data_IF_357601388522
#
_entry.id   IF_357601388522
#
_cell.length_a   1.000
_cell.length_b   1.000
_cell.length_c   1.000
_cell.angle_alpha   90.00
_cell.angle_beta   90.00
_cell.angle_gamma   90.00
#
_symmetry.space_group_name_H-M   'P 1'
#
loop_
_entity.id
_entity.type
_entity.pdbx_description
1 polymer ?
#
# COMPACT_ATOMS: atom_id res chain seq x y z
N UNK A 1 -19.39 16.41 -35.65
CA UNK A 1 -19.04 15.25 -35.16
C UNK A 1 -18.61 14.90 -34.27
N UNK A 2 -19.53 14.77 -32.36
CA UNK A 2 -18.36 14.65 -31.29
C UNK A 2 -18.26 14.24 -30.97
N UNK A 3 -16.65 13.45 -30.53
CA UNK A 3 -15.80 13.08 -29.78
C UNK A 3 -16.78 12.12 -28.88
N UNK A 4 -16.75 10.69 -29.06
CA UNK A 4 -17.63 9.64 -27.78
C UNK A 4 -16.93 10.14 -26.12
N UNK A 5 -17.67 10.90 -25.77
CA UNK A 5 -17.53 10.99 -24.39
C UNK A 5 -16.97 9.47 -23.53
N UNK A 6 -15.44 9.35 -23.14
CA UNK A 6 -15.52 7.84 -22.70
C UNK A 6 -16.58 7.92 -21.34
N UNK A 7 -17.71 7.29 -21.30
CA UNK A 7 -18.09 6.76 -20.07
C UNK A 7 -17.15 7.04 -18.76
N UNK A 8 -17.41 8.26 -18.08
CA UNK A 8 -17.00 7.70 -16.86
C UNK A 8 -17.71 7.03 -16.08
N UNK A 9 -16.57 5.71 -15.83
CA UNK A 9 -16.83 4.81 -15.01
C UNK A 9 -17.57 4.86 -13.11
N UNK A 10 -18.45 4.87 -13.54
CA UNK A 10 -19.22 5.22 -11.98
C UNK A 10 -18.47 4.31 -11.11
N UNK A 11 -17.87 5.15 -9.70
CA UNK A 11 -16.91 4.78 -8.76
C UNK A 11 -17.72 5.11 -7.53
N UNK A 12 -17.98 4.39 -6.52
CA UNK A 12 -18.90 4.67 -5.24
C UNK A 12 -17.24 4.21 -4.47
N UNK A 13 -17.16 4.89 -3.37
CA UNK A 13 -16.23 4.62 -2.45
C UNK A 13 -17.13 5.47 -1.02
N UNK A 14 -17.01 4.68 0.32
CA UNK A 14 -17.24 5.20 1.35
C UNK A 14 -16.91 4.50 2.36
N UNK A 15 -16.31 4.88 3.78
CA UNK A 15 -16.11 4.73 5.08
C UNK A 15 -17.34 4.88 6.08
N UNK A 16 -17.65 3.43 6.70
CA UNK A 16 -18.61 3.34 7.57
C UNK A 16 -17.98 2.99 9.08
N UNK A 17 -18.47 3.71 9.81
CA UNK A 17 -18.39 3.72 11.49
C UNK A 17 -19.07 2.65 12.15
N UNK A 18 -18.88 1.21 12.05
CA UNK A 18 -19.64 0.32 13.16
C UNK A 18 -20.04 0.76 13.99
N UNK A 19 -18.67 1.34 14.74
CA UNK A 19 -18.53 1.73 16.16
C UNK A 19 -19.50 3.17 16.71
N UNK A 20 -20.60 3.44 15.87
CA UNK A 20 -21.07 4.53 16.01
C UNK A 20 -22.28 4.02 16.20
N UNK A 21 -22.99 2.83 15.53
CA UNK A 21 -24.05 2.62 16.06
C UNK A 21 -24.73 1.08 16.51
N UNK A 22 -24.29 1.52 18.01
CA UNK A 22 -24.33 0.82 18.92
C UNK A 22 -25.79 0.30 19.41
N UNK A 23 -26.51 1.68 19.39
CA UNK A 23 -27.63 1.50 20.22
C UNK A 23 -28.97 1.82 18.60
N UNK A 24 -30.41 1.38 19.21
CA UNK A 24 -31.14 1.79 18.20
C UNK A 24 -31.66 2.94 17.71
N UNK A 25 -31.36 3.71 18.88
CA UNK A 25 -31.44 5.15 18.97
C UNK A 25 -30.29 5.33 18.08
N UNK A 26 -29.00 5.43 17.67
CA UNK A 26 -28.41 5.98 16.98
C UNK A 26 -28.52 6.34 15.66
N UNK A 27 -28.23 7.70 15.16
CA UNK A 27 -28.84 8.12 13.48
C UNK A 27 -27.68 7.31 12.59
N UNK A 28 -28.07 6.63 11.92
CA UNK A 28 -27.17 5.99 10.79
C UNK A 28 -26.19 7.10 9.90
N UNK A 29 -26.55 8.09 9.71
CA UNK A 29 -26.15 9.44 9.28
C UNK A 29 -25.03 9.61 9.59
N UNK A 30 -24.96 9.51 10.87
CA UNK A 30 -23.47 10.02 11.92
C UNK A 30 -22.45 8.83 11.43
N UNK A 31 -23.23 7.42 10.83
CA UNK A 31 -21.46 6.52 10.64
C UNK A 31 -21.26 6.42 9.23
N UNK A 32 -21.84 7.65 8.52
CA UNK A 32 -21.35 7.76 7.33
C UNK A 32 -20.16 8.97 7.48
N UNK A 33 -18.27 8.15 7.39
CA UNK A 33 -17.72 9.36 7.30
C UNK A 33 -16.99 9.88 6.51
N UNK A 34 -17.05 9.10 5.07
CA UNK A 34 -16.66 9.84 3.98
C UNK A 34 -17.51 8.79 3.11
N UNK A 35 -17.62 9.95 1.90
CA UNK A 35 -18.29 9.32 0.74
C UNK A 35 -17.88 9.90 -0.66
N UNK A 36 -17.51 8.68 -1.24
CA UNK A 36 -17.24 9.34 -2.89
C UNK A 36 -18.38 9.10 -4.15
N UNK A 37 -18.81 9.65 -4.85
CA UNK A 37 -18.47 11.19 -5.36
C UNK A 37 -19.07 11.88 -4.00
N UNK A 38 -18.47 13.22 -3.97
CA UNK A 38 -18.65 14.38 -2.81
C UNK A 38 -20.10 14.62 -3.71
N UNK A 39 -20.31 15.29 -5.11
CA UNK A 39 -21.73 15.53 -5.50
C UNK A 39 -22.87 15.38 -5.35
N UNK A 40 -22.83 14.10 -4.57
CA UNK A 40 -24.05 13.09 -4.18
C UNK A 40 -24.98 13.83 -2.94
N UNK A 41 -25.94 13.45 -3.07
CA UNK A 41 -26.64 14.35 -1.58
C UNK A 41 -26.84 13.82 -0.94
N UNK A 42 -27.09 14.40 0.24
CA UNK A 42 -27.05 13.41 1.54
C UNK A 42 -27.65 12.82 1.82
N UNK A 43 -29.20 12.57 1.50
CA UNK A 43 -30.20 11.93 1.48
C UNK A 43 -30.24 11.08 0.42
N UNK A 44 -29.20 10.68 -0.78
CA UNK A 44 -28.86 9.75 -2.29
C UNK A 44 -27.76 8.71 -1.24
N UNK A 45 -26.81 9.35 -0.35
CA UNK A 45 -25.68 8.47 0.27
C UNK A 45 -26.34 7.99 1.81
N UNK A 46 -26.90 8.91 2.26
CA UNK A 46 -27.90 7.61 3.49
C UNK A 46 -28.80 6.25 2.84
N UNK A 47 -29.50 6.37 1.86
CA UNK A 47 -30.54 5.36 1.54
C UNK A 47 -29.46 4.64 0.78
N UNK A 48 -28.53 4.71 0.14
CA UNK A 48 -27.32 3.64 -0.76
C UNK A 48 -26.96 3.13 0.53
N UNK A 49 -25.90 3.88 1.42
CA UNK A 49 -25.53 3.20 2.18
C UNK A 49 -26.07 2.28 3.09
N UNK A 50 -27.47 2.64 3.95
CA UNK A 50 -28.57 2.27 4.40
C UNK A 50 -28.99 1.06 4.09
N UNK A 51 -29.12 0.31 2.28
CA UNK A 51 -29.32 -0.50 1.52
C UNK A 51 -28.29 -1.17 1.60
N UNK A 52 -26.84 -0.78 1.08
CA UNK A 52 -25.77 -1.82 0.98
C UNK A 52 -25.42 -2.32 2.49
N UNK A 53 -25.51 -1.81 3.51
CA UNK A 53 -24.59 -2.05 4.70
C UNK A 53 -25.83 -2.95 5.64
N UNK A 54 -27.33 -2.53 5.47
CA UNK A 54 -28.42 -3.20 5.86
C UNK A 54 -28.74 -4.70 5.48
N UNK A 55 -28.28 -4.26 3.66
CA UNK A 55 -28.02 -6.09 2.97
C UNK A 55 -27.15 -6.81 3.37
N UNK A 56 -25.93 -6.19 3.83
CA UNK A 56 -24.63 -6.73 4.23
C UNK A 56 -24.75 -7.85 5.64
N UNK A 57 -25.72 -6.53 6.34
CA UNK A 57 -26.20 -7.14 7.97
C UNK A 57 -26.60 -8.21 7.67
N UNK A 58 -27.73 -8.22 7.30
CA UNK A 58 -28.81 -9.59 7.03
C UNK A 58 -28.38 -10.42 6.56
N UNK A 59 -27.41 -10.54 5.46
CA UNK A 59 -26.54 -11.76 4.97
C UNK A 59 -25.87 -12.20 5.64
N UNK A 60 -25.03 -11.32 6.62
CA UNK A 60 -24.02 -11.63 7.88
C UNK A 60 -25.06 -12.56 8.84
N UNK A 61 -26.40 -11.92 9.22
CA UNK A 61 -26.33 -13.00 10.91
C UNK A 61 -27.48 -14.45 9.68
N UNK A 62 -27.59 -14.11 8.49
CA UNK A 62 -28.40 -15.26 8.26
C UNK A 62 -27.18 -16.48 8.13
N UNK A 63 -25.85 -16.09 6.80
CA UNK A 63 -24.87 -16.91 6.17
C UNK A 63 -23.83 -16.53 7.07
N UNK A 64 -22.88 -15.97 6.15
CA UNK A 64 -21.68 -15.84 6.12
C UNK A 64 -21.46 -14.40 5.67
N UNK A 65 -20.17 -13.28 6.24
CA UNK A 65 -19.97 -11.88 5.99
C UNK A 65 -19.68 -12.12 4.69
N UNK A 66 -20.67 -11.26 3.24
CA UNK A 66 -20.63 -11.28 2.19
C UNK A 66 -19.47 -10.64 1.72
N UNK A 67 -18.55 -10.92 0.79
CA UNK A 67 -17.28 -10.19 0.05
C UNK A 67 -17.76 -9.41 -0.84
N UNK A 68 -18.66 -9.70 -1.71
CA UNK A 68 -19.44 -8.91 -2.91
C UNK A 68 -20.68 -8.92 -3.08
N UNK A 69 -21.37 -7.71 -2.87
CA UNK A 69 -22.90 -7.59 -2.96
C UNK A 69 -23.36 -6.99 -4.44
N UNK A 70 -23.87 -7.19 -4.93
CA UNK A 70 -24.83 -7.21 -6.17
C UNK A 70 -26.40 -6.91 -6.12
N UNK A 71 -26.54 -5.58 -5.90
CA UNK A 71 -27.69 -4.75 -6.23
C UNK A 71 -28.25 -4.24 -7.63
N UNK A 72 -29.21 -3.49 -7.65
CA UNK A 72 -29.82 -3.22 -8.72
C UNK A 72 -29.02 -1.94 -8.93
N UNK A 73 -28.56 -1.25 -7.59
CA UNK A 73 -27.94 0.33 -7.44
C UNK A 73 -26.18 0.24 -7.69
N UNK A 74 -25.68 -0.66 -7.99
CA UNK A 74 -24.55 -1.19 -8.42
C UNK A 74 -23.93 -2.24 -8.10
N UNK A 75 -22.73 -2.78 -7.75
CA UNK A 75 -22.10 -4.33 -7.38
C UNK A 75 -20.85 -3.38 -6.11
N UNK A 76 -20.34 -4.24 -5.31
CA UNK A 76 -20.11 -3.40 -3.82
C UNK A 76 -19.50 -4.34 -3.40
N UNK A 77 -18.18 -4.18 -3.23
CA UNK A 77 -16.92 -5.12 -2.35
C UNK A 77 -16.76 -4.07 -1.11
N UNK A 78 -16.80 -5.11 0.18
CA UNK A 78 -16.35 -4.82 1.46
C UNK A 78 -15.29 -5.10 1.69
N UNK A 79 -14.50 -4.33 2.62
CA UNK A 79 -13.49 -4.07 3.38
C UNK A 79 -13.62 -3.96 4.75
N UNK A 80 -13.35 -4.76 5.13
CA UNK A 80 -14.03 -4.39 7.16
C UNK A 80 -12.16 -4.58 7.67
N UNK A 81 -12.11 -3.47 8.57
CA UNK A 81 -11.11 -2.92 9.67
C UNK A 81 -11.92 -3.50 11.02
N UNK A 82 -11.35 -2.67 12.03
CA UNK A 82 -11.94 -3.13 13.58
C UNK A 82 -13.59 -2.24 13.80
N UNK A 83 -13.28 -1.27 13.38
CA UNK A 83 -14.64 -0.04 13.69
C UNK A 83 -15.50 0.25 12.60
N UNK A 84 -14.41 -0.02 10.91
CA UNK A 84 -14.81 0.92 10.11
C UNK A 84 -14.84 -0.34 9.06
N UNK A 85 -15.67 0.04 7.71
CA UNK A 85 -16.21 -0.69 7.11
C UNK A 85 -15.78 0.11 5.97
N UNK A 86 -14.84 -0.34 4.71
CA UNK A 86 -14.29 0.64 3.21
C UNK A 86 -15.18 0.03 2.68
N UNK A 87 -16.02 0.47 1.54
CA UNK A 87 -16.89 -0.26 0.65
C UNK A 87 -16.38 0.27 -0.61
N UNK A 88 -16.33 -0.06 -1.65
CA UNK A 88 -15.85 0.06 -2.82
C UNK A 88 -16.63 -0.66 -3.97
N UNK A 89 -17.77 0.43 -4.45
CA UNK A 89 -18.42 -0.40 -5.56
C UNK A 89 -18.47 0.61 -7.25
N UNK A 90 -19.37 -0.58 -7.64
CA UNK A 90 -19.20 0.33 -9.22
C UNK A 90 -20.48 0.12 -10.15
N UNK A 91 -20.62 0.45 -11.29
CA UNK A 91 -21.87 -0.16 -12.08
C UNK A 91 -22.18 -1.28 -12.04
N UNK A 92 -23.27 -2.34 -12.04
CA UNK A 92 -23.65 -3.88 -12.39
C UNK A 92 -23.00 -4.49 -13.30
N UNK A 93 -22.54 -3.79 -13.88
CA UNK A 93 -21.93 -4.63 -15.35
C UNK A 93 -20.15 -4.74 -14.94
N UNK A 94 -20.17 -4.06 -14.48
CA UNK A 94 -18.38 -4.48 -14.19
C UNK A 94 -18.44 -5.75 -13.58
N UNK A 95 -17.20 -6.45 -14.04
CA UNK A 95 -16.56 -7.76 -13.99
C UNK A 95 -15.95 -7.63 -11.98
N UNK A 96 -16.37 -8.62 -11.65
CA UNK A 96 -16.03 -9.00 -9.70
C UNK A 96 -14.41 -8.65 -9.69
N UNK A 97 -14.21 -9.13 -10.55
CA UNK A 97 -12.67 -9.40 -9.79
C UNK A 97 -11.89 -7.76 -10.27
N UNK A 98 -12.64 -6.94 -11.47
CA UNK A 98 -12.11 -5.56 -11.46
C UNK A 98 -12.40 -5.04 -10.36
N UNK A 99 -13.82 -5.26 -9.75
CA UNK A 99 -13.85 -4.48 -8.54
C UNK A 99 -13.20 -4.44 -6.90
N UNK A 100 -12.97 -5.80 -6.99
CA UNK A 100 -12.03 -6.60 -6.39
C UNK A 100 -10.94 -6.48 -6.18
N UNK A 101 -10.33 -6.10 -6.95
CA UNK A 101 -8.67 -5.45 -7.11
C UNK A 101 -8.49 -4.22 -7.15
N UNK A 102 -9.70 -3.38 -7.67
CA UNK A 102 -10.00 -2.33 -7.20
C UNK A 102 -9.69 -1.71 -5.16
N UNK A 103 -11.00 -2.27 -4.93
CA UNK A 103 -11.08 -2.97 -3.61
C UNK A 103 -9.64 -3.22 -2.22
N UNK A 104 -9.02 -3.78 -3.07
CA UNK A 104 -8.00 -4.67 -2.70
C UNK A 104 -6.41 -3.43 -2.46
N UNK A 105 -6.46 -2.59 -3.43
CA UNK A 105 -5.51 -1.60 -3.92
C UNK A 105 -5.90 -1.22 -2.82
N UNK A 106 -6.97 -0.12 -3.05
CA UNK A 106 -7.44 0.48 -1.91
C UNK A 106 -6.86 0.38 -0.48
N UNK A 107 -7.45 -0.67 -0.02
CA UNK A 107 -7.40 -1.34 0.80
C UNK A 107 -5.60 -1.55 1.39
N UNK A 108 -4.94 -2.08 0.23
CA UNK A 108 -3.44 -2.24 0.69
C UNK A 108 -2.91 -1.10 0.70
N UNK A 109 -3.05 -0.19 0.57
CA UNK A 109 -2.59 1.10 -0.04
C UNK A 109 -2.77 1.97 1.79
N UNK A 110 -4.09 1.72 1.72
CA UNK A 110 -4.14 1.98 3.46
C UNK A 110 -3.87 1.51 4.75
N UNK A 111 -3.10 0.57 4.65
CA UNK A 111 -2.44 -0.78 5.64
C UNK A 111 -1.10 -0.50 5.00
N UNK A 112 -0.92 0.35 4.20
CA UNK A 112 0.99 0.41 4.13
C UNK A 112 1.23 1.58 4.39
N UNK A 113 1.00 2.43 4.25
CA UNK A 113 0.60 3.69 4.44
C UNK A 113 0.34 4.63 6.07
N UNK A 114 -0.93 3.94 6.59
CA UNK A 114 -1.66 4.66 7.26
C UNK A 114 -1.79 3.40 8.49
N UNK A 115 -1.43 2.17 8.14
CA UNK A 115 -1.95 0.60 8.85
C UNK A 115 -3.19 0.62 8.70
N UNK A 116 -4.22 1.31 9.21
CA UNK A 116 -5.63 1.30 9.58
C UNK A 116 -6.48 2.75 9.57
N UNK A 117 -7.46 2.44 9.53
CA UNK A 117 -8.85 3.96 9.72
C UNK A 117 -8.85 4.05 11.23
N UNK A 118 -8.58 3.38 12.34
CA UNK A 118 -8.30 3.72 13.83
C UNK A 118 -7.08 4.85 13.95
N UNK A 119 -6.26 3.98 13.39
CA UNK A 119 -4.73 4.67 13.30
C UNK A 119 -4.99 6.53 12.75
N UNK A 120 -5.66 6.32 11.80
CA UNK A 120 -5.75 7.53 11.35
C UNK A 120 -6.19 8.28 12.38
N UNK A 121 -7.37 8.28 12.72
CA UNK A 121 -8.38 8.84 13.54
C UNK A 121 -7.91 9.38 14.73
N UNK A 122 -7.21 8.22 15.22
CA UNK A 122 -6.26 8.60 16.79
C UNK A 122 -5.14 9.81 16.15
N UNK A 123 -4.27 9.98 14.70
CA UNK A 123 -3.86 10.86 14.70
C UNK A 123 -3.87 11.77 14.06
N UNK A 124 -5.37 12.40 14.52
CA UNK A 124 -6.25 13.69 14.25
C UNK A 124 -5.90 14.51 15.32
N UNK A 125 -5.35 15.60 15.05
CA UNK A 125 -4.93 16.97 16.20
C UNK A 125 -6.70 16.80 17.02
N UNK A 126 -6.10 16.60 18.41
CA UNK A 126 -7.38 17.07 19.28
C UNK A 126 -7.37 18.53 19.57
N UNK A 127 -8.61 19.22 19.17
CA UNK A 127 -8.39 20.43 19.57
C UNK A 127 -8.74 20.30 21.37
N UNK A 128 -8.47 21.58 22.05
CA UNK A 128 -8.54 21.30 23.52
C UNK A 128 -9.66 21.67 24.06
N UNK A 129 -10.57 22.35 23.29
CA UNK A 129 -11.75 22.23 23.46
C UNK A 129 -12.88 21.68 23.08
N UNK A 130 -13.16 20.91 24.31
CA UNK A 130 -14.30 19.57 24.29
C UNK A 130 -15.40 19.66 23.75
N UNK A 131 -15.59 20.00 22.04
CA UNK A 131 -16.21 19.95 21.09
C UNK A 131 -16.89 18.42 20.54
N UNK A 132 -17.96 17.67 21.01
CA UNK A 132 -18.68 16.87 20.48
C UNK A 132 -17.72 16.06 19.54
N UNK A 133 -18.54 14.91 19.88
CA UNK A 133 -18.02 13.24 18.61
C UNK A 133 -18.43 13.50 16.57
N UNK A 134 -19.37 14.85 16.95
CA UNK A 134 -19.65 15.40 15.36
C UNK A 134 -18.59 16.03 14.87
N UNK A 135 -17.60 16.45 15.81
CA UNK A 135 -16.19 17.70 14.96
C UNK A 135 -14.94 16.28 14.72
N UNK A 136 -15.32 15.42 15.24
CA UNK A 136 -14.36 14.61 15.14
C UNK A 136 -14.57 13.58 13.92
N UNK A 137 -16.04 13.68 13.37
CA UNK A 137 -15.80 12.84 11.91
C UNK A 137 -15.79 14.03 10.88
N UNK A 138 -16.61 15.57 11.15
CA UNK A 138 -15.79 16.35 9.75
C UNK A 138 -14.22 16.19 9.45
N UNK A 139 -13.47 16.04 10.96
CA UNK A 139 -12.07 15.97 10.64
C UNK A 139 -11.41 15.08 10.71
N UNK A 140 -12.19 13.42 10.23
CA UNK A 140 -11.80 12.31 9.90
C UNK A 140 -12.29 12.27 8.07
N UNK A 141 -13.28 13.28 8.18
CA UNK A 141 -13.53 13.39 6.79
C UNK A 141 -12.82 14.02 5.85
N UNK A 142 -12.58 15.21 6.40
CA UNK A 142 -11.49 15.91 5.63
C UNK A 142 -9.88 15.54 5.22
N UNK A 143 -9.63 14.56 6.13
CA UNK A 143 -8.03 13.97 6.88
C UNK A 143 -8.71 12.47 5.60
N UNK A 144 -9.47 11.80 5.45
CA UNK A 144 -9.89 10.95 4.59
C UNK A 144 -9.92 10.93 2.79
N UNK A 145 -10.35 12.58 3.30
CA UNK A 145 -11.13 13.10 1.37
C UNK A 145 -9.08 13.54 0.90
N UNK A 146 -8.58 14.17 1.67
CA UNK A 146 -7.17 14.32 1.23
C UNK A 146 -6.11 13.30 0.66
N UNK A 147 -6.80 11.85 2.00
CA UNK A 147 -6.02 10.58 1.68
C UNK A 147 -6.29 10.11 0.19
N UNK A 148 -7.52 10.02 -0.04
CA UNK A 148 -8.35 9.41 -1.04
C UNK A 148 -8.27 10.15 -2.65
N UNK A 149 -8.14 11.12 -2.38
CA UNK A 149 -7.97 12.53 -3.61
C UNK A 149 -6.72 11.97 -4.49
N UNK A 150 -5.99 11.37 -3.78
CA UNK A 150 -4.55 10.56 -4.19
C UNK A 150 -4.88 9.33 -4.98
N UNK A 151 -5.26 8.42 -3.73
CA UNK A 151 -5.86 6.72 -3.92
C UNK A 151 -6.64 6.66 -5.13
N UNK A 152 -7.88 7.45 -4.98
CA UNK A 152 -8.81 7.24 -6.25
C UNK A 152 -8.39 7.46 -7.45
N UNK A 153 -7.65 8.25 -7.50
CA UNK A 153 -6.89 8.32 -9.32
C UNK A 153 -5.87 7.29 -9.66
N UNK A 154 -5.12 6.39 -8.49
CA UNK A 154 -4.30 5.43 -8.80
C UNK A 154 -5.47 4.26 -8.69
N UNK A 155 -6.70 3.66 -8.85
CA UNK A 155 -7.72 3.30 -9.13
C UNK A 155 -7.77 2.59 -10.15
N UNK A 156 -8.43 4.12 -10.93
CA UNK A 156 -8.69 4.59 -12.14
C UNK A 156 -7.93 3.83 -13.57
N UNK A 157 -6.42 3.73 -13.00
CA UNK A 157 -5.10 3.11 -13.65
C UNK A 157 -4.91 1.74 -13.51
N UNK A 158 -5.40 0.91 -12.42
CA UNK A 158 -5.61 0.08 -11.33
C UNK A 158 -5.81 -1.15 -12.63
N UNK A 159 -6.56 -1.10 -13.64
CA UNK A 159 -6.96 -2.59 -14.21
C UNK A 159 -5.93 -2.56 -15.00
N UNK A 160 -5.41 -2.13 -15.67
CA UNK A 160 -3.85 -1.60 -16.79
C UNK A 160 -2.94 -2.50 -15.71
N UNK A 161 -2.42 -2.51 -14.68
CA UNK A 161 -1.19 -2.99 -14.02
C UNK A 161 -0.95 -4.41 -12.99
N UNK A 162 -1.82 -5.52 -14.09
CA UNK A 162 -2.00 -6.67 -13.23
C UNK A 162 -0.10 -7.44 -13.67
N UNK A 163 0.04 -6.88 -14.54
CA UNK A 163 1.40 -7.50 -14.84
C UNK A 163 2.40 -6.14 -14.08
N UNK A 164 3.42 -6.73 -13.30
CA UNK A 164 4.85 -6.03 -12.77
C UNK A 164 5.13 -5.59 -14.41
N UNK A 165 5.16 -4.26 -13.76
CA UNK A 165 5.81 -3.82 -15.58
C UNK A 165 7.38 -4.27 -15.14
N UNK A 166 8.19 -5.38 -14.83
CA UNK A 166 9.37 -5.58 -14.79
C UNK A 166 9.74 -5.33 -16.22
N UNK A 167 11.38 -4.81 -16.29
CA UNK A 167 12.18 -3.96 -17.40
C UNK A 167 12.55 -5.15 -18.17
N UNK A 168 11.55 -5.25 -19.17
CA UNK A 168 12.13 -6.26 -20.57
C UNK A 168 13.39 -6.10 -20.62
N UNK A 169 14.49 -6.41 -20.67
CA UNK A 169 15.97 -6.97 -20.57
C UNK A 169 16.45 -7.50 -22.13
N UNK A 170 16.80 -7.20 -22.90
CA UNK A 170 17.51 -7.85 -23.98
C UNK A 170 18.80 -8.93 -23.05
N UNK A 171 18.94 -9.74 -24.09
CA UNK A 171 20.30 -10.50 -23.51
C UNK A 171 21.07 -9.94 -22.73
N UNK A 172 22.13 -8.94 -23.27
CA UNK A 172 22.95 -8.06 -23.75
C UNK A 172 22.40 -6.87 -22.36
N UNK A 173 21.55 -7.17 -21.51
CA UNK A 173 20.78 -6.16 -20.39
C UNK A 173 21.21 -7.12 -18.92
N UNK A 174 21.26 -8.54 -19.05
CA UNK A 174 21.37 -9.12 -17.88
C UNK A 174 22.62 -8.84 -17.29
N UNK A 175 24.04 -7.97 -17.69
CA UNK A 175 24.82 -7.07 -16.98
C UNK A 175 24.29 -5.61 -16.20
N UNK A 176 23.03 -4.92 -16.35
CA UNK A 176 22.22 -4.35 -15.53
C UNK A 176 21.65 -4.59 -14.10
N UNK A 177 20.84 -5.58 -14.90
CA UNK A 177 20.15 -6.27 -13.72
C UNK A 177 21.25 -6.95 -12.44
N UNK A 178 21.90 -7.90 -12.91
CA UNK A 178 23.47 -8.16 -11.84
C UNK A 178 23.74 -6.98 -11.10
N UNK A 179 24.47 -5.99 -11.94
CA UNK A 179 24.58 -4.89 -11.16
C UNK A 179 23.74 -3.97 -10.29
N UNK A 180 22.12 -4.12 -10.76
CA UNK A 180 21.27 -3.60 -9.31
C UNK A 180 21.49 -4.68 -8.58
N UNK A 181 20.90 -5.53 -8.36
CA UNK A 181 20.92 -6.52 -7.62
C UNK A 181 22.18 -6.69 -6.24
N UNK A 182 23.36 -6.43 -7.35
CA UNK A 182 24.57 -6.59 -6.09
C UNK A 182 24.68 -5.21 -5.34
N UNK A 183 24.38 -3.86 -6.25
CA UNK A 183 23.62 -2.56 -5.42
C UNK A 183 23.10 -3.16 -4.56
N UNK A 184 22.24 -3.35 -4.35
CA UNK A 184 20.79 -4.32 -3.66
C UNK A 184 21.64 -4.50 -2.29
N UNK A 185 22.28 -6.01 -2.87
CA UNK A 185 23.33 -6.69 -1.49
C UNK A 185 24.08 -5.52 -0.91
N UNK A 186 25.06 -4.51 -1.46
CA UNK A 186 26.26 -3.97 -1.08
C UNK A 186 25.19 -3.11 0.35
N UNK A 187 23.46 -2.55 0.03
CA UNK A 187 23.21 -2.00 0.67
C UNK A 187 22.59 -2.84 1.83
N UNK A 188 22.07 -4.16 1.62
CA UNK A 188 21.33 -5.05 2.68
C UNK A 188 22.94 -5.72 3.87
N UNK A 189 23.88 -4.99 3.42
CA UNK A 189 24.83 -5.58 3.94
C UNK A 189 25.12 -4.24 5.63
N UNK A 190 23.96 -3.20 5.43
CA UNK A 190 24.33 -1.99 6.48
C UNK A 190 22.99 -2.41 7.52
N UNK A 191 23.44 -2.58 8.64
CA UNK A 191 22.62 -2.29 9.75
C UNK A 191 21.57 -1.83 9.78
N UNK A 192 20.27 -2.23 10.29
CA UNK A 192 18.78 -1.60 9.57
C UNK A 192 18.24 -2.35 8.19
N UNK A 193 18.93 -1.97 7.31
CA UNK A 193 18.72 -2.40 5.67
C UNK A 193 18.01 -3.47 5.51
N UNK A 194 16.68 -3.83 5.39
CA UNK A 194 16.31 -5.18 5.18
C UNK A 194 15.87 -5.66 3.91
N UNK A 195 16.38 -4.54 2.75
CA UNK A 195 15.91 -5.32 1.14
C UNK A 195 15.57 -3.85 0.33
N UNK A 196 15.43 -3.58 -1.14
CA UNK A 196 15.17 -2.64 -1.64
C UNK A 196 14.60 -3.25 -2.60
N UNK A 197 14.34 -2.07 -3.61
CA UNK A 197 14.14 -1.93 -5.17
C UNK A 197 14.45 -0.95 -6.13
N UNK A 198 15.10 -1.18 -7.57
CA UNK A 198 15.48 -0.16 -8.48
C UNK A 198 14.91 -0.52 -9.57
N UNK A 199 14.43 1.02 -9.88
CA UNK A 199 13.08 0.77 -10.64
C UNK A 199 13.81 2.21 -12.23
N UNK A 200 13.80 1.70 -13.17
CA UNK A 200 13.75 2.88 -14.20
C UNK A 200 12.52 2.92 -15.14
N UNK A 201 12.32 4.29 -15.16
CA UNK A 201 11.02 4.50 -15.78
C UNK A 201 9.33 3.85 -15.39
N UNK A 202 9.28 4.05 -14.04
CA UNK A 202 8.44 3.09 -13.29
C UNK A 202 8.06 1.61 -13.71
N UNK A 203 9.19 1.48 -14.42
CA UNK A 203 9.54 0.03 -14.24
C UNK A 203 9.98 -0.78 -13.84
N UNK A 204 10.13 -2.09 -13.02
CA UNK A 204 10.92 -2.71 -12.04
C UNK A 204 12.27 -3.19 -12.43
N UNK A 205 13.52 -2.51 -12.24
CA UNK A 205 14.70 -3.63 -12.55
C UNK A 205 14.98 -4.77 -11.92
N UNK A 206 15.27 -4.56 -10.62
CA UNK A 206 15.57 -5.20 -9.74
C UNK A 206 15.44 -5.33 -8.42
N UNK A 207 14.53 -6.43 -7.40
CA UNK A 207 13.65 -6.24 -6.22
C UNK A 207 13.95 -6.97 -5.34
N UNK A 208 14.62 -7.03 -4.44
CA UNK A 208 14.81 -7.86 -2.85
C UNK A 208 13.14 -8.19 -1.82
N UNK A 209 12.22 -7.19 -2.18
CA UNK A 209 10.83 -6.84 -1.57
C UNK A 209 10.24 -8.26 -2.10
N UNK A 210 8.87 -8.61 -1.13
CA UNK A 210 7.70 -9.42 -1.57
C UNK A 210 7.13 -8.81 -3.15
N UNK A 211 7.02 -9.86 -3.79
CA UNK A 211 6.17 -9.22 -4.80
C UNK A 211 5.18 -8.39 -4.94
N UNK A 212 3.91 -8.21 -3.86
CA UNK A 212 3.14 -7.33 -2.91
C UNK A 212 3.68 -6.42 -3.01
N UNK A 213 4.42 -5.79 -2.00
CA UNK A 213 5.22 -4.53 -1.69
C UNK A 213 5.88 -3.82 -2.83
N UNK A 214 6.91 -4.57 -3.63
CA UNK A 214 7.03 -3.96 -4.95
C UNK A 214 6.25 -3.18 -5.94
N UNK A 215 5.05 -3.87 -6.05
CA UNK A 215 3.69 -3.69 -6.42
C UNK A 215 3.28 -2.11 -6.13
N UNK A 216 3.33 -2.28 -4.78
CA UNK A 216 2.50 -1.16 -4.13
C UNK A 216 3.62 -0.05 -4.30
N UNK A 217 4.52 -0.11 -4.15
CA UNK A 217 5.95 1.00 -4.33
C UNK A 217 5.50 1.70 -5.82
N UNK A 218 5.98 0.86 -6.70
CA UNK A 218 5.60 1.22 -8.09
C UNK A 218 4.43 1.81 -8.51
N UNK A 219 3.36 1.36 -7.91
CA UNK A 219 2.04 2.13 -8.45
C UNK A 219 1.81 3.32 -7.31
N UNK A 220 2.31 3.26 -6.42
CA UNK A 220 2.01 4.97 -5.45
C UNK A 220 3.21 5.45 -6.14
N UNK A 221 4.40 5.48 -6.64
CA UNK A 221 5.27 6.31 -6.44
C UNK A 221 5.64 7.55 -5.99
N UNK A 222 6.19 7.14 -4.74
CA UNK A 222 5.34 8.16 -3.77
C UNK A 222 6.24 9.53 -4.06
N UNK A 223 7.08 9.46 -4.79
CA UNK A 223 8.05 10.74 -5.69
C UNK A 223 7.48 11.69 -6.05
N UNK A 224 6.86 10.88 -6.98
CA UNK A 224 6.16 11.27 -7.86
C UNK A 224 4.59 12.22 -7.63
N UNK A 225 3.80 11.15 -7.04
CA UNK A 225 2.15 11.42 -6.75
C UNK A 225 2.00 11.78 -5.13
N UNK A 226 2.99 12.37 -4.74
CA UNK A 226 3.11 12.86 -3.13
C UNK A 226 1.97 12.17 -2.38
N UNK A 227 2.36 10.84 -1.68
CA UNK A 227 1.48 10.13 -1.45
C UNK A 227 1.32 10.63 0.12
N UNK A 228 -0.02 10.94 0.74
CA UNK A 228 -0.24 11.46 2.13
C UNK A 228 0.48 10.93 3.11
N UNK A 229 1.29 9.53 2.94
CA UNK A 229 1.91 8.94 3.94
C UNK A 229 3.18 10.00 4.69
N UNK A 230 3.07 9.36 6.75
CA UNK A 230 3.91 9.90 7.36
C UNK A 230 5.30 10.14 7.05
N UNK A 231 5.66 11.20 6.23
CA UNK A 231 7.04 11.51 6.53
C UNK A 231 8.07 12.22 7.71
N UNK A 232 9.13 11.05 7.62
CA UNK A 232 10.05 11.69 8.94
C UNK A 232 10.87 12.01 8.19
N UNK A 233 11.11 13.40 9.19
CA UNK A 233 11.88 14.31 9.38
C UNK A 233 13.07 13.96 10.03
N UNK A 234 14.25 14.08 9.66
CA UNK A 234 15.80 13.33 10.64
C UNK A 234 16.57 14.96 11.06
N UNK A 235 17.22 14.12 11.43
CA UNK A 235 17.58 15.08 12.90
C UNK A 235 18.89 16.32 11.72
N UNK A 236 18.92 15.41 10.78
CA UNK A 236 19.87 15.59 9.27
C UNK A 236 19.89 16.15 8.47
N UNK A 237 20.58 16.67 7.77
CA UNK A 237 19.99 16.90 6.25
C UNK A 237 19.93 15.47 5.33
N UNK A 238 19.15 15.49 4.62
CA UNK A 238 18.59 14.64 3.67
C UNK A 238 19.66 14.57 2.46
N UNK A 239 20.03 13.93 1.36
CA UNK A 239 20.93 14.23 0.09
C UNK A 239 19.79 14.43 -0.94
N UNK A 240 19.44 15.60 -1.72
CA UNK A 240 18.88 15.59 -2.88
C UNK A 240 18.54 14.34 -3.45
N UNK A 241 16.95 14.45 -3.58
CA UNK A 241 16.16 13.41 -4.33
C UNK A 241 16.19 12.38 -3.20
N UNK A 242 16.35 12.70 -2.41
CA UNK A 242 15.77 11.33 -0.83
C UNK A 242 15.34 11.86 -0.30
N UNK A 243 14.23 10.75 -0.28
CA UNK A 243 12.62 10.78 0.84
C UNK A 243 12.64 10.16 1.81
N UNK A 244 12.19 10.29 3.20
CA UNK A 244 11.96 9.37 4.30
C UNK A 244 10.42 8.88 4.67
N UNK A 245 9.76 8.47 4.59
CA UNK A 245 8.32 7.22 4.43
C UNK A 245 8.54 6.50 5.18
N UNK A 246 7.43 6.56 6.66
CA UNK A 246 7.10 5.42 7.16
C UNK A 246 6.06 4.76 6.40
N UNK A 247 5.85 2.88 6.76
CA UNK A 247 5.44 1.95 6.06
C UNK A 247 4.99 1.59 6.91
N UNK A 248 3.83 0.72 6.97
CA UNK A 248 3.61 -0.70 8.09
C UNK A 248 3.76 -1.67 6.69
N UNK A 249 4.60 -3.14 7.36
CA UNK A 249 4.15 -4.11 6.99
C UNK A 249 3.79 -5.08 8.07
N UNK A 250 3.19 -5.94 8.31
CA UNK A 250 2.51 -7.17 8.28
C UNK A 250 3.79 -7.99 9.09
N UNK A 251 3.73 -8.35 10.36
CA UNK A 251 5.16 -8.99 11.35
C UNK A 251 5.63 -10.12 10.31
N UNK A 252 4.75 -10.86 9.59
CA UNK A 252 5.28 -11.71 8.86
C UNK A 252 6.42 -11.75 7.49
N UNK A 253 5.90 -10.66 6.65
CA UNK A 253 6.77 -9.68 5.75
C UNK A 253 7.85 -9.04 6.35
N UNK A 254 7.63 -8.94 7.65
CA UNK A 254 9.10 -8.26 8.07
C UNK A 254 10.56 -9.27 8.54
N UNK A 255 9.43 -10.50 8.81
CA UNK A 255 10.25 -11.80 9.11
C UNK A 255 10.80 -12.48 8.41
N UNK A 256 10.16 -12.39 7.10
CA UNK A 256 10.92 -12.82 5.92
C UNK A 256 12.23 -12.07 5.13
N UNK A 257 11.76 -10.64 5.50
CA UNK A 257 12.60 -9.89 4.95
C UNK A 257 14.12 -9.71 5.98
N UNK A 258 14.08 -9.91 7.22
CA UNK A 258 14.93 -10.17 8.00
C UNK A 258 15.47 -11.47 7.93
N UNK A 259 15.07 -12.99 7.81
CA UNK A 259 15.62 -14.14 7.02
C UNK A 259 16.42 -14.02 6.10
N UNK A 260 16.03 -13.62 4.67
CA UNK A 260 16.51 -13.27 3.67
C UNK A 260 18.07 -12.15 3.55
N UNK A 261 18.04 -11.08 5.03
CA UNK A 261 18.76 -10.70 4.71
C UNK A 261 19.89 -11.44 6.02
N UNK A 262 19.55 -12.09 6.61
CA UNK A 262 20.48 -12.44 7.82
C UNK A 262 21.35 -13.33 6.67
N UNK A 263 20.80 -14.33 5.93
CA UNK A 263 21.13 -15.33 4.96
C UNK A 263 22.67 -14.80 3.94
N UNK A 264 22.19 -13.39 3.26
CA UNK A 264 22.86 -13.05 2.53
C UNK A 264 24.05 -12.29 3.44
N UNK A 265 23.73 -11.78 4.31
CA UNK A 265 24.67 -11.37 5.38
C UNK A 265 25.86 -12.23 5.74
N UNK A 266 25.08 -13.44 6.05
CA UNK A 266 26.52 -14.64 6.26
C UNK A 266 27.25 -15.11 4.74
N UNK A 267 26.35 -15.14 4.05
CA UNK A 267 26.92 -15.43 2.77
C UNK A 267 27.96 -14.18 1.97
N UNK A 268 27.64 -13.11 2.42
CA UNK A 268 28.81 -11.76 2.36
C UNK A 268 30.05 -12.09 3.56
N UNK A 269 29.90 -12.39 4.44
CA UNK A 269 31.21 -12.42 5.45
C UNK A 269 32.12 -14.16 4.92
N UNK A 270 31.37 -14.65 5.03
CA UNK A 270 32.00 -15.99 4.26
C UNK A 270 32.57 -15.69 3.15
N UNK A 271 32.48 -15.04 2.08
CA UNK A 271 33.02 -15.11 1.19
C UNK A 271 34.89 -13.69 1.42
N UNK A 272 34.22 -12.47 2.66
CA UNK A 272 35.68 -12.29 3.11
C UNK A 272 36.14 -12.96 3.95
N UNK A 273 35.63 -13.73 4.43
CA UNK A 273 36.95 -14.47 4.98
C UNK A 273 37.77 -15.16 3.95
N UNK A 274 37.10 -16.27 2.99
CA UNK A 274 37.63 -16.97 2.26
C UNK A 274 38.95 -15.87 1.36
N UNK A 275 38.21 -14.75 1.05
CA UNK A 275 39.27 -13.89 0.49
C UNK A 275 40.45 -14.00 1.45
N UNK A 276 40.36 -12.83 2.51
CA UNK A 276 41.31 -12.99 3.39
C UNK A 276 42.41 -14.25 4.01
N UNK A 277 41.81 -15.09 3.56
CA UNK A 277 42.52 -16.57 3.92
C UNK A 277 42.93 -17.30 2.69
N UNK A 278 42.90 -16.89 1.36
CA UNK A 278 43.12 -17.15 0.25
C UNK A 278 44.63 -15.99 0.23
N UNK A 279 44.40 -14.91 0.27
CA UNK A 279 45.53 -13.50 0.65
C UNK A 279 46.76 -14.09 1.69
N UNK A 280 46.22 -14.81 2.20
CA UNK A 280 47.23 -15.14 3.23
C UNK A 280 48.12 -16.30 3.13
N UNK A 281 47.32 -17.64 2.15
CA UNK A 281 48.38 -18.48 1.56
C UNK A 281 49.33 -18.30 1.22
N UNK A 282 48.88 -17.24 -0.06
CA UNK A 282 49.64 -16.59 -1.14
C UNK A 282 51.24 -15.95 -0.66
N UNK A 283 51.04 -15.80 0.51
CA UNK A 283 52.33 -14.96 0.95
C UNK A 283 53.29 -16.17 1.51
N UNK A 284 53.02 -17.47 1.36
CA UNK A 284 54.62 -18.08 2.63
C UNK A 284 55.09 -18.36 1.75
N UNK A 285 54.92 -18.19 -0.10
CA UNK A 285 55.66 -19.68 -0.39
C UNK A 285 56.99 -18.45 -1.80
N UNK A 286 57.57 -18.10 -1.20
CA UNK A 286 58.39 -17.42 -1.12
C UNK A 286 59.92 -17.54 -0.61
N UNK A 287 60.97 -18.14 0.02
CA UNK A 287 61.68 -18.26 0.23
C UNK A 287 62.24 -19.92 0.46
N UNK A 288 62.96 -20.55 -0.55
CA UNK A 288 63.90 -21.56 -0.63
C UNK A 288 64.91 -21.39 -1.36
N UNK A 289 65.85 -21.05 -1.46
CA UNK A 289 67.30 -21.17 -2.18
C UNK A 289 67.59 -22.67 -2.57
N UNK A 290 68.48 -23.00 -3.36
CA UNK A 290 68.37 -24.17 -4.42
C UNK A 290 69.87 -24.44 -3.68
N UNK A 291 70.34 -25.77 -3.13
CA UNK A 291 71.63 -26.26 -2.59
C UNK A 291 72.21 -27.00 -3.21
N UNK A 292 73.77 -26.39 -3.14
CA UNK A 292 74.99 -26.48 -4.09
C UNK A 292 74.99 -27.72 -4.24
#
# INVERSE_FOLDING_TARGET
MAAPRIKEELLIVFVYDTGRLMREEDDPVNALVYFYPSWVSDQQKLILCGQIIGTAHCVSSIFSTPRIISLRCGKFVFKHYENYILCVGTDRQAEDWCLQDRADLLYNLISLYHKDLDTIKSNLPRDKHGEGREQDGEDMNEKLTNIFQVYLSLLVHSSIFKHLPILKLPKSGSTSFSESMQLLQCFQGKPGVLGGTIMSRNKILASQLSTKLTKLLAISDPYRLQIPADNIKPSYRLPVGVQLLKIHLPESEIAALNTDTKLIRESIEQVKLRKQNGEHNMSYTGNGDPPS
#
